data_IF_053877466787
#
_entry.id   IF_053877466787
#
_cell.length_a   1.000
_cell.length_b   1.000
_cell.length_c   1.000
_cell.angle_alpha   90.00
_cell.angle_beta   90.00
_cell.angle_gamma   90.00
#
_symmetry.space_group_name_H-M   'P 1'
#
loop_
_entity.id
_entity.type
_entity.pdbx_description
1 polymer ?
#
# COMPACT_ATOMS: atom_id res chain seq x y z
N UNK A 1 39.30 -9.43 22.81
CA UNK A 1 38.46 -8.59 22.26
C UNK A 1 37.73 -9.21 20.91
N UNK A 2 36.41 -9.56 20.95
CA UNK A 2 35.86 -10.43 19.82
C UNK A 2 35.09 -8.92 19.64
N UNK A 3 35.29 -9.20 18.20
CA UNK A 3 34.74 -7.65 17.25
C UNK A 3 33.52 -8.37 16.57
N UNK A 4 32.30 -7.68 16.64
CA UNK A 4 31.23 -7.90 16.31
C UNK A 4 31.31 -8.71 14.60
N UNK A 5 32.10 -8.47 13.87
CA UNK A 5 32.84 -9.14 12.53
C UNK A 5 33.25 -10.59 12.52
N UNK A 6 33.75 -10.80 14.07
CA UNK A 6 33.68 -12.61 14.35
C UNK A 6 32.89 -13.45 14.50
N UNK A 7 31.53 -12.91 14.43
CA UNK A 7 30.50 -13.50 14.75
C UNK A 7 30.32 -14.24 13.82
N UNK A 8 30.01 -15.75 13.56
CA UNK A 8 28.78 -16.22 12.38
C UNK A 8 27.73 -15.31 11.83
N UNK A 9 27.59 -15.55 10.69
CA UNK A 9 26.31 -15.02 9.49
C UNK A 9 24.93 -14.88 10.09
N UNK A 10 24.78 -16.07 10.69
CA UNK A 10 23.97 -16.55 11.42
C UNK A 10 23.57 -15.58 12.66
N UNK A 11 24.11 -15.64 13.57
CA UNK A 11 24.08 -14.51 15.02
C UNK A 11 24.17 -12.94 14.20
N UNK A 12 24.78 -12.65 13.37
CA UNK A 12 24.55 -11.15 12.98
C UNK A 12 23.86 -10.76 11.93
N UNK A 13 22.94 -12.01 11.54
CA UNK A 13 21.61 -11.58 10.62
C UNK A 13 20.67 -11.83 11.97
N UNK A 14 20.75 -12.60 12.94
CA UNK A 14 19.76 -12.18 14.04
C UNK A 14 19.79 -11.00 15.15
N UNK A 15 21.36 -10.68 14.89
CA UNK A 15 21.01 -9.20 15.73
C UNK A 15 20.76 -8.18 15.04
N UNK A 16 21.05 -8.22 13.66
CA UNK A 16 20.56 -7.29 12.24
C UNK A 16 18.43 -7.52 12.43
N UNK A 17 18.28 -8.36 12.52
CA UNK A 17 16.89 -8.27 12.61
C UNK A 17 15.67 -7.66 13.75
N UNK A 18 16.71 -7.89 14.82
CA UNK A 18 16.25 -6.59 15.83
C UNK A 18 16.18 -5.25 16.11
N UNK A 19 17.05 -4.91 14.94
CA UNK A 19 17.20 -3.57 14.83
C UNK A 19 15.78 -2.88 13.78
N UNK A 20 15.53 -1.76 13.78
CA UNK A 20 14.58 -0.95 12.83
C UNK A 20 15.37 -0.69 11.57
N UNK A 21 14.07 -0.45 10.50
CA UNK A 21 14.79 -0.19 9.16
C UNK A 21 15.72 0.75 9.30
N UNK A 22 15.70 2.01 10.17
CA UNK A 22 16.74 3.41 10.05
C UNK A 22 18.22 2.84 10.63
N UNK A 23 17.96 1.80 11.17
CA UNK A 23 19.47 1.45 12.12
C UNK A 23 19.76 0.43 11.35
N UNK A 24 19.24 -0.64 10.71
CA UNK A 24 19.72 -1.19 9.11
C UNK A 24 20.47 -0.57 8.35
N UNK A 25 19.87 0.30 7.58
CA UNK A 25 19.94 1.05 6.47
C UNK A 25 21.50 1.99 7.25
N UNK A 26 21.81 2.40 8.59
CA UNK A 26 22.86 2.68 8.96
C UNK A 26 23.91 1.92 9.22
N UNK A 27 23.37 1.04 9.64
CA UNK A 27 24.44 -0.33 9.96
C UNK A 27 25.19 -0.48 8.24
N UNK A 28 24.37 -0.41 7.35
CA UNK A 28 25.10 -0.55 5.96
C UNK A 28 26.18 0.16 5.46
N UNK A 29 26.02 1.38 5.66
CA UNK A 29 27.10 2.52 5.66
C UNK A 29 28.28 2.84 6.34
N UNK A 30 28.17 1.69 7.22
CA UNK A 30 29.08 1.59 8.03
C UNK A 30 30.82 0.64 7.56
N UNK A 31 30.61 -0.49 6.69
CA UNK A 31 31.31 -1.46 6.16
C UNK A 31 31.28 -2.37 5.43
N UNK A 32 31.51 -2.98 4.44
CA UNK A 32 31.39 -3.83 3.23
C UNK A 32 30.37 -5.26 4.03
N UNK A 33 31.06 -5.78 5.08
CA UNK A 33 30.57 -6.59 5.27
C UNK A 33 29.41 -6.71 5.95
N UNK A 34 29.03 -5.48 6.75
CA UNK A 34 27.42 -5.31 7.53
C UNK A 34 26.38 -4.92 6.43
N UNK A 35 27.25 -4.19 4.76
CA UNK A 35 26.90 -4.02 3.59
C UNK A 35 26.03 -5.24 3.14
N UNK A 36 26.52 -5.98 2.71
CA UNK A 36 26.17 -7.09 2.72
C UNK A 36 25.28 -7.99 3.00
N UNK A 37 25.48 -8.10 4.47
CA UNK A 37 24.41 -8.60 5.64
C UNK A 37 23.07 -8.03 5.81
N UNK A 38 23.24 -6.56 5.65
CA UNK A 38 22.09 -5.95 5.76
C UNK A 38 21.03 -5.82 4.14
N UNK A 39 21.63 -6.95 3.30
CA UNK A 39 21.35 -7.02 1.80
C UNK A 39 20.72 -8.05 1.75
N UNK A 40 20.75 -8.90 3.11
CA UNK A 40 19.86 -10.39 2.47
C UNK A 40 18.39 -10.74 3.13
N UNK A 41 17.93 -11.18 1.45
CA UNK A 41 16.52 -11.02 2.14
C UNK A 41 15.79 -11.51 3.12
N UNK A 42 16.55 -12.06 4.37
CA UNK A 42 15.69 -13.24 5.71
C UNK A 42 15.58 -11.41 6.28
N UNK A 43 16.41 -10.91 6.46
CA UNK A 43 16.83 -9.35 6.88
C UNK A 43 15.34 -8.56 6.70
N UNK A 44 15.11 -8.11 5.48
CA UNK A 44 13.74 -7.72 5.36
C UNK A 44 12.22 -8.06 4.98
N UNK A 45 12.66 -9.34 4.98
CA UNK A 45 11.27 -10.10 5.45
C UNK A 45 11.13 -10.37 6.88
N UNK A 46 11.83 -10.05 7.89
CA UNK A 46 11.89 -9.93 8.99
C UNK A 46 11.41 -8.89 9.55
N UNK A 47 12.06 -7.75 8.82
CA UNK A 47 11.17 -6.29 8.94
C UNK A 47 9.49 -6.18 8.39
N UNK A 48 9.41 -6.65 7.72
CA UNK A 48 7.70 -6.37 6.70
C UNK A 48 7.15 -7.35 7.85
N UNK A 49 7.58 -8.52 8.36
CA UNK A 49 6.44 -9.68 9.53
C UNK A 49 6.69 -8.63 10.64
N UNK A 50 7.70 -8.16 11.44
CA UNK A 50 7.03 -7.15 12.02
C UNK A 50 6.38 -6.02 11.73
N UNK A 51 6.43 -5.47 10.77
CA UNK A 51 5.37 -4.01 10.14
C UNK A 51 4.07 -4.74 9.87
N UNK A 52 3.69 -6.13 9.80
CA UNK A 52 2.53 -6.19 9.92
C UNK A 52 1.51 -6.38 10.87
N UNK A 53 2.17 -6.56 12.50
CA UNK A 53 1.67 -6.15 13.31
C UNK A 53 0.90 -4.79 13.54
N UNK A 54 1.72 -3.68 12.95
CA UNK A 54 1.29 -2.81 13.38
C UNK A 54 -0.08 -1.68 12.21
N UNK A 55 0.88 -2.50 10.82
CA UNK A 55 0.45 -1.64 9.52
C UNK A 55 -0.45 -2.81 8.59
N UNK A 56 -1.15 -2.20 7.93
CA UNK A 56 -1.50 -2.96 6.67
C UNK A 56 -0.63 -3.13 5.57
N UNK A 57 -0.14 -3.93 5.55
CA UNK A 57 0.92 -4.28 4.15
C UNK A 57 0.11 -4.45 3.23
N UNK A 58 0.76 -4.21 2.00
CA UNK A 58 0.27 -4.21 0.55
C UNK A 58 -0.06 -5.71 0.30
N UNK A 59 -1.23 -6.03 -0.72
CA UNK A 59 -1.46 -7.38 -0.57
C UNK A 59 -0.66 -8.78 -1.13
N UNK A 60 0.05 -8.18 -1.70
CA UNK A 60 1.52 -9.08 -2.08
C UNK A 60 2.33 -9.13 -1.03
N UNK A 61 2.61 -8.74 0.30
CA UNK A 61 3.31 -8.65 1.19
C UNK A 61 2.23 -9.00 2.89
N UNK A 62 1.35 -9.17 2.65
CA UNK A 62 0.52 -10.08 3.50
C UNK A 62 0.68 -11.30 3.47
N UNK A 63 1.04 -11.86 2.55
CA UNK A 63 1.01 -13.84 2.88
C UNK A 63 2.35 -13.80 3.00
N UNK A 64 3.37 -14.62 3.63
CA UNK A 64 4.68 -15.08 3.37
C UNK A 64 5.31 -15.88 2.22
N UNK A 65 3.94 -16.97 1.47
CA UNK A 65 4.48 -17.49 0.46
C UNK A 65 4.76 -16.28 -1.04
N UNK A 66 3.89 -15.72 -0.54
CA UNK A 66 3.98 -14.77 -2.12
C UNK A 66 4.92 -13.73 -1.73
N UNK A 67 5.64 -13.17 -0.65
CA UNK A 67 6.40 -12.66 -0.44
C UNK A 67 8.05 -12.99 -0.74
N UNK A 68 8.17 -14.67 -0.44
CA UNK A 68 9.42 -15.39 -0.58
C UNK A 68 9.70 -15.22 -2.10
N UNK A 69 8.57 -15.47 -2.56
CA UNK A 69 8.66 -14.96 -4.73
C UNK A 69 9.13 -13.81 -4.66
N UNK A 70 8.79 -12.61 -3.81
CA UNK A 70 9.43 -11.33 -4.86
C UNK A 70 10.98 -11.17 -4.48
N UNK A 71 11.35 -10.39 -5.73
CA UNK A 71 12.94 -9.41 -5.51
C UNK A 71 13.12 -9.07 -3.78
N UNK A 72 14.39 -9.44 -3.65
CA UNK A 72 14.87 -8.85 -2.53
C UNK A 72 14.96 -7.47 -2.51
N UNK A 73 15.17 -6.92 -3.58
CA UNK A 73 14.96 -5.08 -3.69
C UNK A 73 13.33 -4.76 -3.56
N UNK A 74 12.38 -5.37 -3.98
CA UNK A 74 11.29 -5.28 -3.75
C UNK A 74 10.98 -5.49 -2.67
N UNK A 75 11.45 -6.19 -1.93
CA UNK A 75 11.12 -6.73 -0.52
C UNK A 75 11.63 -5.46 0.71
N UNK A 76 12.44 -5.45 0.22
CA UNK A 76 13.16 -3.55 0.86
C UNK A 76 12.75 -2.62 0.36
N UNK A 77 12.31 -2.56 -0.52
CA UNK A 77 11.17 -1.15 -0.92
C UNK A 77 10.21 -0.98 0.20
N UNK A 78 9.30 -2.06 -0.27
CA UNK A 78 8.48 -2.24 0.76
C UNK A 78 8.81 -2.25 2.28
N UNK A 79 9.32 -2.60 2.70
CA UNK A 79 10.31 -2.03 4.33
C UNK A 79 10.23 -0.82 4.64
N UNK A 80 11.05 -0.45 3.51
CA UNK A 80 11.20 0.83 3.45
C UNK A 80 10.51 1.92 3.34
N UNK A 81 9.41 1.74 2.27
CA UNK A 81 8.64 2.84 2.06
C UNK A 81 7.09 2.63 3.61
N UNK A 82 6.89 2.07 3.66
CA UNK A 82 6.28 1.26 4.92
C UNK A 82 6.82 1.69 5.92
N UNK A 83 7.94 1.40 6.56
CA UNK A 83 8.33 2.32 7.47
C UNK A 83 8.46 4.09 7.63
N UNK A 84 8.77 4.62 6.46
CA UNK A 84 9.11 6.01 6.01
C UNK A 84 7.09 6.43 6.33
N UNK A 85 6.35 5.87 5.99
CA UNK A 85 4.82 6.08 5.95
C UNK A 85 4.29 6.14 7.53
N UNK A 86 4.62 5.38 8.14
CA UNK A 86 4.25 4.86 9.25
C UNK A 86 4.95 6.05 10.09
N UNK A 87 6.24 6.67 10.17
CA UNK A 87 6.71 7.61 10.76
C UNK A 87 6.14 8.53 10.23
N UNK A 88 6.06 9.78 9.05
CA UNK A 88 6.01 10.10 8.43
C UNK A 88 4.32 10.62 8.68
N UNK A 89 3.07 9.68 8.67
CA UNK A 89 1.96 9.45 9.07
C UNK A 89 1.69 10.55 10.24
N UNK A 90 2.02 11.10 10.99
CA UNK A 90 1.45 11.52 12.12
C UNK A 90 1.78 13.16 11.83
N UNK A 91 2.21 13.44 10.35
CA UNK A 91 2.46 14.96 10.16
C UNK A 91 1.53 14.98 8.94
N UNK A 92 0.91 16.52 8.65
CA UNK A 92 0.43 16.54 7.96
C UNK A 92 1.16 16.79 6.65
N UNK A 93 0.12 15.95 5.87
CA UNK A 93 0.81 15.56 3.74
C UNK A 93 0.60 16.90 3.82
N UNK A 94 1.64 17.81 3.09
CA UNK A 94 0.97 18.82 2.32
C UNK A 94 1.03 18.74 1.13
N UNK A 95 0.81 17.89 0.30
CA UNK A 95 0.45 16.89 -0.80
C UNK A 95 -0.64 16.65 -1.34
N UNK A 96 -1.95 18.10 -1.46
CA UNK A 96 -3.23 17.63 -1.98
C UNK A 96 -2.93 16.57 -3.58
N UNK A 97 -3.77 15.54 -3.36
CA UNK A 97 -4.17 14.17 -4.33
C UNK A 97 -5.68 15.06 -5.29
N UNK A 98 -5.48 14.91 -6.61
CA UNK A 98 -6.48 15.53 -7.36
C UNK A 98 -6.71 14.28 -8.33
N UNK A 99 -8.18 14.06 -7.92
CA UNK A 99 -8.66 13.00 -9.28
C UNK A 99 -9.29 13.23 -10.49
N UNK A 100 -8.61 12.78 -11.13
CA UNK A 100 -9.83 12.90 -12.60
C UNK A 100 -10.99 12.56 -12.55
N UNK A 101 -11.83 13.20 -13.63
CA UNK A 101 -13.05 12.10 -13.82
C UNK A 101 -14.36 11.91 -12.42
N UNK A 102 -13.82 13.10 -11.53
CA UNK A 102 -14.87 13.50 -10.77
C UNK A 102 -16.18 13.56 -11.37
N UNK A 103 -17.45 13.49 -10.92
CA UNK A 103 -18.68 13.55 -11.65
C UNK A 103 -19.17 14.73 -11.35
N UNK A 104 -19.04 15.88 -11.78
CA UNK A 104 -19.85 17.37 -11.84
C UNK A 104 -21.08 17.17 -11.28
N UNK A 105 -21.72 16.25 -11.31
CA UNK A 105 -23.11 16.27 -11.13
C UNK A 105 -23.52 14.98 -9.87
N UNK A 106 -23.47 15.27 -8.90
CA UNK A 106 -24.23 14.42 -7.22
C UNK A 106 -22.58 13.82 -6.50
N UNK A 107 -22.02 14.54 -5.83
CA UNK A 107 -20.93 14.36 -5.21
C UNK A 107 -21.30 13.25 -3.79
N UNK A 108 -22.44 12.40 -3.73
CA UNK A 108 -23.09 11.44 -3.65
C UNK A 108 -22.08 10.09 -3.42
N UNK A 109 -20.90 10.23 -2.50
CA UNK A 109 -20.05 8.69 -2.37
C UNK A 109 -21.14 8.12 -1.69
N UNK A 110 -21.07 7.17 -2.05
CA UNK A 110 -22.25 5.60 -1.50
C UNK A 110 -21.21 4.88 -0.96
N UNK A 111 -20.27 4.56 -1.51
CA UNK A 111 -18.89 3.66 -1.15
C UNK A 111 -17.76 3.99 -1.29
N UNK A 112 -16.73 3.97 -0.26
CA UNK A 112 -15.17 4.10 -1.07
C UNK A 112 -14.43 2.89 -0.30
N UNK A 113 -13.72 2.22 -1.53
CA UNK A 113 -13.22 1.07 -1.37
C UNK A 113 -11.89 1.29 -1.27
N UNK A 114 -10.36 1.03 -0.95
CA UNK A 114 -9.33 1.18 -0.78
C UNK A 114 -8.94 -0.41 -1.71
N UNK A 115 -8.00 -0.51 -2.65
CA UNK A 115 -7.89 -1.69 -3.11
C UNK A 115 -6.30 -1.50 -3.25
N UNK A 116 -5.50 -2.12 -2.31
CA UNK A 116 -4.29 -1.19 -2.39
C UNK A 116 -3.49 -0.11 -3.34
N UNK A 117 -3.35 -0.51 -4.67
CA UNK A 117 -3.07 0.45 -5.77
C UNK A 117 -4.44 1.13 -6.29
N UNK A 118 -5.29 0.66 -5.81
CA UNK A 118 -6.50 1.19 -6.75
C UNK A 118 -7.33 1.96 -5.82
N UNK A 119 -8.06 2.66 -6.32
CA UNK A 119 -9.53 2.89 -5.46
C UNK A 119 -10.63 3.09 -5.91
N UNK A 120 -11.56 2.19 -5.11
CA UNK A 120 -12.99 2.28 -5.61
C UNK A 120 -13.90 2.88 -5.14
N UNK A 121 -14.49 3.81 -5.73
CA UNK A 121 -15.93 4.41 -5.48
C UNK A 121 -17.30 3.99 -6.00
N UNK A 122 -18.16 4.41 -5.66
CA UNK A 122 -19.58 4.37 -6.03
C UNK A 122 -20.38 5.35 -5.98
N UNK A 123 -20.86 6.22 -6.86
CA UNK A 123 -21.71 7.02 -6.38
C UNK A 123 -22.87 7.53 -6.61
N UNK A 124 -23.74 7.85 -6.04
CA UNK A 124 -24.93 7.95 -6.15
C UNK A 124 -25.94 8.20 -7.27
N UNK A 125 -24.86 8.53 -8.49
CA UNK A 125 -25.61 8.47 -9.84
C UNK A 125 -25.39 7.29 -10.62
N UNK A 126 -24.82 6.57 -9.64
CA UNK A 126 -24.76 4.87 -10.24
C UNK A 126 -23.51 5.18 -10.86
N UNK A 127 -22.56 5.92 -11.33
CA UNK A 127 -21.15 5.70 -11.35
C UNK A 127 -20.05 5.02 -10.64
N UNK A 128 -19.58 4.22 -11.07
CA UNK A 128 -18.74 3.34 -10.73
C UNK A 128 -17.54 3.50 -10.83
N UNK A 129 -16.25 4.35 -10.20
CA UNK A 129 -15.21 4.61 -10.76
C UNK A 129 -13.81 3.81 -10.13
N UNK A 130 -12.71 3.42 -10.68
CA UNK A 130 -11.96 3.01 -10.53
C UNK A 130 -10.72 3.70 -10.60
N UNK A 131 -9.72 4.10 -9.79
CA UNK A 131 -8.76 4.48 -9.94
C UNK A 131 -7.48 4.03 -9.70
N UNK A 132 -6.26 4.04 -10.33
CA UNK A 132 -5.34 3.33 -9.79
C UNK A 132 -4.48 4.70 -9.37
N UNK A 133 -4.41 4.49 -7.84
CA UNK A 133 -3.22 4.86 -7.23
C UNK A 133 -1.60 4.54 -7.69
N UNK A 134 -1.51 5.47 -8.30
CA UNK A 134 0.17 5.68 -9.37
C UNK A 134 1.04 6.08 -7.75
N UNK A 135 1.92 5.80 -7.63
CA UNK A 135 2.94 6.47 -6.68
C UNK A 135 3.41 7.53 -7.26
N UNK A 136 2.67 8.85 -6.84
CA UNK A 136 3.68 10.31 -7.02
C UNK A 136 4.82 9.78 -7.31
N UNK A 137 5.38 10.54 -8.42
CA UNK A 137 6.84 10.79 -7.99
C UNK A 137 7.42 11.84 -7.46
N UNK A 138 7.99 11.53 -6.38
CA UNK A 138 8.03 11.97 -5.16
C UNK A 138 8.76 13.79 -5.19
N UNK A 139 9.75 13.64 -6.40
CA UNK A 139 10.19 14.54 -7.33
C UNK A 139 10.12 15.46 -8.15
N UNK A 140 8.69 15.48 -8.72
CA UNK A 140 7.67 16.13 -9.25
C UNK A 140 6.56 16.75 -8.28
N UNK A 141 6.75 18.40 -7.72
CA UNK A 141 5.86 18.70 -6.61
C UNK A 141 4.77 19.24 -7.68
N UNK A 142 4.36 19.07 -8.77
CA UNK A 142 2.73 19.49 -9.24
C UNK A 142 1.52 18.57 -8.81
N UNK A 143 0.58 19.30 -8.39
CA UNK A 143 -0.55 18.14 -8.18
C UNK A 143 -0.58 16.69 -9.01
N UNK A 144 -0.10 15.64 -7.96
CA UNK A 144 -0.51 14.48 -8.69
C UNK A 144 -1.92 13.98 -9.13
N UNK A 145 -2.36 14.12 -10.33
CA UNK A 145 -3.02 14.27 -10.94
C UNK A 145 -3.38 12.32 -10.84
N UNK A 146 -4.16 11.61 -10.24
CA UNK A 146 -4.40 10.44 -10.11
C UNK A 146 -5.33 10.10 -11.57
N UNK A 147 -4.73 8.95 -12.32
CA UNK A 147 -5.55 8.56 -13.11
C UNK A 147 -6.92 7.63 -12.91
N UNK A 148 -7.79 7.91 -13.98
CA UNK A 148 -9.04 6.89 -13.88
C UNK A 148 -8.80 5.46 -14.75
N UNK A 149 -8.97 4.66 -14.28
CA UNK A 149 -8.58 3.44 -14.99
C UNK A 149 -9.86 2.70 -15.66
N UNK A 150 -11.00 2.40 -15.18
CA UNK A 150 -12.19 2.31 -15.36
C UNK A 150 -13.13 3.36 -14.98
N UNK A 151 -14.49 3.10 -15.90
CA UNK A 151 -15.54 3.67 -15.37
C UNK A 151 -16.65 2.92 -15.64
N UNK A 152 -18.06 2.93 -15.10
CA UNK A 152 -18.98 1.67 -15.38
C UNK A 152 -20.21 3.05 -14.65
N UNK A 153 -21.02 2.77 -15.75
CA UNK A 153 -22.56 3.56 -15.27
C UNK A 153 -23.80 2.40 -15.30
N UNK A 154 -24.55 2.38 -13.80
CA UNK A 154 -25.62 1.67 -13.67
C UNK A 154 -26.85 2.80 -14.38
N UNK A 155 -27.21 2.12 -15.14
CA UNK A 155 -28.39 2.74 -15.98
C UNK A 155 -29.95 2.69 -14.79
N UNK A 156 -30.64 3.83 -14.52
CA UNK A 156 -31.57 3.52 -14.11
C UNK A 156 -32.14 5.36 -14.32
N UNK A 157 -33.48 4.91 -13.39
CA UNK A 157 -34.25 6.64 -13.77
C UNK A 157 -34.14 7.63 -12.46
N UNK A 158 -33.31 7.03 -11.74
CA UNK A 158 -33.24 7.88 -10.18
C UNK A 158 -31.93 7.28 -9.79
N UNK A 159 -31.52 8.51 -8.31
CA UNK A 159 -30.43 8.25 -7.78
C UNK A 159 -30.45 7.04 -6.49
N UNK A 160 -29.33 6.26 -7.02
CA UNK A 160 -28.47 5.30 -5.42
C UNK A 160 -28.85 5.69 -4.45
N UNK A 161 -29.55 5.06 -3.25
CA UNK A 161 -29.07 5.32 -1.88
C UNK A 161 -27.98 4.58 -0.81
N UNK A 162 -28.02 3.24 -1.17
CA UNK A 162 -26.80 3.15 -0.60
C UNK A 162 -26.56 1.95 -1.69
N UNK A 163 -24.70 1.69 -0.90
CA UNK A 163 -23.84 0.72 -1.81
C UNK A 163 -22.92 -0.13 -0.64
N UNK A 164 -22.69 -1.56 -1.16
CA UNK A 164 -21.99 -2.40 -0.22
C UNK A 164 -21.14 -3.07 -1.40
N UNK A 165 -19.66 -2.51 -1.46
CA UNK A 165 -18.69 -3.73 -2.34
C UNK A 165 -17.87 -4.33 -1.24
N UNK A 166 -17.02 -5.77 -1.31
CA UNK A 166 -16.16 -6.48 -1.13
C UNK A 166 -15.48 -7.16 -2.07
N UNK A 167 -13.86 -7.34 -2.02
CA UNK A 167 -13.01 -7.62 -2.76
C UNK A 167 -13.12 -9.07 -2.43
N UNK A 168 -13.25 -10.10 -3.07
CA UNK A 168 -13.35 -11.69 -3.12
C UNK A 168 -12.22 -11.79 -3.38
N UNK A 169 -11.17 -12.13 -2.79
CA UNK A 169 -9.57 -12.68 -2.73
C UNK A 169 -9.56 -13.62 -3.04
N UNK A 170 -10.35 -14.58 -3.36
CA UNK A 170 -10.26 -16.34 -4.28
C UNK A 170 -10.48 -16.73 -5.52
N UNK A 171 -11.63 -15.53 -5.80
CA UNK A 171 -12.04 -15.16 -7.18
C UNK A 171 -11.01 -14.02 -7.90
N UNK A 172 -10.32 -12.75 -7.16
CA UNK A 172 -9.69 -12.02 -7.46
C UNK A 172 -10.69 -10.80 -8.60
N UNK A 173 -11.78 -10.80 -7.63
CA UNK A 173 -13.45 -10.09 -8.04
C UNK A 173 -14.03 -9.00 -7.09
N UNK A 174 -14.19 -8.00 -7.83
CA UNK A 174 -14.81 -6.65 -6.92
C UNK A 174 -16.03 -7.04 -6.67
N UNK A 175 -17.27 -7.42 -6.26
CA UNK A 175 -18.82 -7.48 -6.13
C UNK A 175 -19.06 -5.82 -5.29
N UNK A 176 -19.99 -5.56 -6.05
CA UNK A 176 -20.81 -4.18 -5.76
C UNK A 176 -22.16 -4.63 -5.85
N UNK A 177 -22.59 -4.22 -4.32
CA UNK A 177 -24.38 -4.04 -4.43
C UNK A 177 -24.57 -2.54 -4.41
N UNK A 178 -25.54 -2.39 -5.44
CA UNK A 178 -26.09 -0.65 -4.87
C UNK A 178 -28.06 -1.34 -4.85
N UNK A 179 -28.04 -0.38 -4.15
CA UNK A 179 -29.87 -0.39 -3.77
C UNK A 179 -30.22 1.07 -3.98
N UNK A 180 -31.70 0.98 -4.55
CA UNK A 180 -32.63 2.51 -4.59
C UNK A 180 -33.32 2.26 -3.24
N UNK A 181 -33.75 3.35 -3.07
CA UNK A 181 -35.37 3.52 -2.26
C UNK A 181 -36.19 3.49 -3.65
N UNK A 182 -37.74 2.78 -3.20
CA UNK A 182 -38.63 2.52 -3.89
C UNK A 182 -39.73 4.20 -3.58
N UNK A 183 -40.04 4.70 -3.90
CA UNK A 183 -41.02 5.94 -3.30
C UNK A 183 -42.38 5.03 -3.55
N UNK A 184 -43.34 4.43 -2.98
CA UNK A 184 -44.46 3.77 -3.54
C UNK A 184 -45.41 5.07 -3.98
#
# INVERSE_FOLDING_TARGET
MCSFLGLPIELMLQIIALLDVSEVLSLRKTCRVLADSTRMKAVWLNQLRHQQFDLLLPFNARDLESSTKLPTLDIERMAVSTHLSQRDWPFPCSKSLSFVGISEGYHNILALIPLDQRLLCIYGDGAIVLWELVQADWNNLEETIIPQRARWELGSEGPWTTAVAFLDVFTNSIYAAVTRYQDG
#
